data_IF_558660959284
#
_entry.id   IF_558660959284
#
_cell.length_a   1.000
_cell.length_b   1.000
_cell.length_c   1.000
_cell.angle_alpha   90.00
_cell.angle_beta   90.00
_cell.angle_gamma   90.00
#
_symmetry.space_group_name_H-M   'P 1'
#
loop_
_entity.id
_entity.type
_entity.pdbx_description
1 polymer ?
#
# COMPACT_ATOMS: atom_id res chain seq x y z
N UNK A 1 4.34 -27.48 14.96
CA UNK A 1 6.31 -27.75 15.43
C UNK A 1 6.36 -25.97 16.00
N UNK A 2 6.53 -25.78 17.14
CA UNK A 2 6.96 -24.57 17.99
C UNK A 2 8.33 -24.15 17.29
N UNK A 3 8.53 -23.10 17.26
CA UNK A 3 9.36 -21.97 16.35
C UNK A 3 10.65 -21.84 17.43
N UNK A 4 9.95 -22.24 18.87
CA UNK A 4 11.17 -22.20 20.30
C UNK A 4 11.49 -23.27 20.27
N UNK A 5 11.14 -24.56 20.32
CA UNK A 5 11.54 -25.96 20.51
C UNK A 5 12.25 -26.23 19.46
N UNK A 6 12.55 -25.82 18.16
CA UNK A 6 13.51 -25.98 17.31
C UNK A 6 14.53 -25.48 17.53
N UNK A 7 14.16 -23.96 17.75
CA UNK A 7 15.29 -23.20 17.97
C UNK A 7 16.51 -23.45 19.67
N UNK A 8 15.78 -24.56 20.23
CA UNK A 8 15.94 -24.88 21.33
C UNK A 8 17.16 -26.06 21.11
N UNK A 9 16.30 -27.16 20.73
CA UNK A 9 16.39 -28.74 20.59
C UNK A 9 17.19 -28.88 19.32
N UNK A 10 17.31 -28.30 18.32
CA UNK A 10 18.13 -28.46 17.07
C UNK A 10 19.43 -27.70 16.82
N UNK A 11 18.97 -26.13 16.96
CA UNK A 11 19.97 -25.34 16.53
C UNK A 11 20.99 -25.14 17.67
N UNK A 12 20.61 -25.06 19.05
CA UNK A 12 21.49 -25.00 20.58
C UNK A 12 21.53 -23.84 20.35
N UNK A 13 20.92 -22.70 20.70
CA UNK A 13 20.95 -21.49 20.35
C UNK A 13 20.34 -20.74 21.79
N UNK A 14 21.72 -20.25 21.79
CA UNK A 14 21.54 -19.36 23.73
C UNK A 14 20.44 -18.72 23.60
N UNK A 15 19.71 -18.75 24.84
CA UNK A 15 18.53 -18.02 25.63
C UNK A 15 18.41 -16.68 25.09
N UNK A 16 19.43 -16.24 25.18
CA UNK A 16 19.33 -14.58 24.97
C UNK A 16 18.98 -14.03 23.30
N UNK A 17 19.97 -14.84 22.65
CA UNK A 17 20.08 -14.66 20.97
C UNK A 17 18.19 -15.42 20.83
N UNK A 18 18.20 -16.22 20.99
CA UNK A 18 16.35 -16.99 21.11
C UNK A 18 15.87 -15.83 21.68
N UNK A 19 15.42 -15.08 22.28
CA UNK A 19 15.16 -13.87 22.95
C UNK A 19 14.80 -12.77 21.47
N UNK A 20 15.80 -12.75 21.38
CA UNK A 20 16.09 -11.67 20.38
C UNK A 20 15.50 -11.99 18.80
N UNK A 21 15.60 -12.87 18.42
CA UNK A 21 15.57 -13.78 16.94
C UNK A 21 13.72 -13.82 17.14
N UNK A 22 13.20 -14.31 18.51
CA UNK A 22 11.72 -14.41 18.28
C UNK A 22 11.04 -12.82 18.68
N UNK A 23 11.57 -12.21 19.34
CA UNK A 23 11.41 -10.87 19.65
C UNK A 23 11.40 -9.54 17.67
N UNK A 24 12.60 -10.16 16.82
CA UNK A 24 12.48 -10.08 15.46
C UNK A 24 11.60 -10.45 14.76
N UNK A 25 10.76 -11.66 15.00
CA UNK A 25 9.95 -12.30 14.05
C UNK A 25 8.87 -11.60 14.60
N UNK A 26 8.05 -11.64 15.74
CA UNK A 26 7.37 -11.96 16.47
C UNK A 26 6.80 -10.48 17.45
N UNK A 27 7.42 -9.77 17.35
CA UNK A 27 7.60 -8.95 18.23
C UNK A 27 6.37 -7.21 17.71
N UNK A 28 6.03 -6.25 18.04
CA UNK A 28 5.59 -5.02 17.79
C UNK A 28 6.20 -4.40 16.27
N UNK A 29 7.93 -4.57 16.40
CA UNK A 29 8.35 -4.11 15.03
C UNK A 29 8.94 -5.25 14.27
N UNK A 30 8.41 -6.35 14.69
CA UNK A 30 8.75 -7.60 13.99
C UNK A 30 8.54 -8.18 12.80
N UNK A 31 9.45 -8.82 11.83
CA UNK A 31 8.46 -9.45 10.41
C UNK A 31 7.29 -9.91 9.92
N UNK A 32 6.29 -10.49 11.09
CA UNK A 32 5.15 -10.54 11.08
C UNK A 32 4.35 -9.07 10.89
N UNK A 33 4.49 -8.25 11.44
CA UNK A 33 4.00 -6.84 11.65
C UNK A 33 4.66 -5.95 10.34
N UNK A 34 5.53 -6.60 9.47
CA UNK A 34 5.71 -5.86 8.24
C UNK A 34 4.27 -5.34 7.81
N UNK A 35 5.07 -3.63 6.92
CA UNK A 35 3.84 -2.79 6.10
C UNK A 35 3.26 -3.66 5.02
N UNK A 36 4.28 -3.98 4.27
CA UNK A 36 4.08 -4.17 2.95
C UNK A 36 5.17 -5.51 2.04
N UNK A 37 4.98 -5.82 1.19
CA UNK A 37 6.17 -6.90 0.69
C UNK A 37 7.47 -6.54 0.97
N UNK A 38 8.15 -5.51 0.43
CA UNK A 38 9.47 -4.62 0.40
C UNK A 38 10.07 -4.90 1.90
N UNK A 39 8.88 -4.25 2.97
CA UNK A 39 9.67 -4.61 4.34
C UNK A 39 9.72 -5.57 4.62
N UNK A 40 8.95 -6.89 4.29
CA UNK A 40 9.26 -8.19 4.90
C UNK A 40 9.91 -8.79 4.59
N UNK A 41 10.63 -8.53 2.95
CA UNK A 41 11.80 -9.30 2.52
C UNK A 41 13.12 -8.40 3.23
N UNK A 42 12.82 -6.71 2.81
CA UNK A 42 13.90 -6.57 3.71
C UNK A 42 14.47 -6.83 4.99
N UNK A 43 13.20 -7.11 5.86
CA UNK A 43 13.49 -7.66 7.47
C UNK A 43 13.96 -9.30 7.42
N UNK A 44 13.23 -9.89 6.26
CA UNK A 44 13.81 -11.80 6.28
C UNK A 44 15.28 -11.46 5.95
N UNK A 45 15.54 -10.79 5.08
CA UNK A 45 17.01 -10.97 4.43
C UNK A 45 18.04 -10.35 5.28
N UNK A 46 17.86 -9.37 6.44
CA UNK A 46 18.20 -8.51 7.26
C UNK A 46 18.80 -10.10 8.40
N UNK A 47 17.66 -10.65 8.79
CA UNK A 47 17.12 -11.87 9.39
C UNK A 47 18.35 -13.09 9.20
N UNK A 48 18.30 -12.95 8.04
CA UNK A 48 19.00 -14.17 7.24
C UNK A 48 20.40 -14.42 7.37
N UNK A 49 21.07 -12.54 7.09
CA UNK A 49 22.09 -11.90 7.31
C UNK A 49 23.02 -11.92 9.18
N UNK A 50 21.66 -11.89 9.53
CA UNK A 50 22.31 -11.42 11.55
C UNK A 50 22.06 -13.10 11.79
N UNK A 51 21.53 -14.36 11.41
CA UNK A 51 21.52 -15.06 12.18
C UNK A 51 21.91 -16.40 11.47
N UNK A 52 22.77 -16.49 10.92
CA UNK A 52 23.61 -17.98 10.14
C UNK A 52 23.05 -18.96 10.27
N UNK A 53 23.12 -19.48 11.51
CA UNK A 53 22.64 -20.75 11.92
C UNK A 53 20.94 -20.98 12.01
N UNK A 54 20.37 -20.10 11.58
CA UNK A 54 18.92 -20.14 11.70
C UNK A 54 18.37 -20.08 9.90
N UNK A 55 19.46 -18.83 9.58
CA UNK A 55 18.93 -19.06 7.72
C UNK A 55 18.57 -19.99 7.41
N UNK A 56 19.46 -21.19 7.20
CA UNK A 56 18.39 -22.39 7.14
C UNK A 56 17.21 -23.31 6.94
N UNK A 57 16.86 -23.34 8.28
CA UNK A 57 15.58 -23.19 9.05
C UNK A 57 14.73 -22.24 8.74
N UNK A 58 14.95 -20.77 8.69
CA UNK A 58 14.12 -19.95 8.26
C UNK A 58 13.67 -20.21 6.62
N UNK A 59 14.73 -20.04 5.56
CA UNK A 59 14.36 -20.56 4.27
C UNK A 59 13.61 -21.46 3.47
N UNK A 60 13.90 -22.52 4.27
CA UNK A 60 13.74 -23.79 4.13
C UNK A 60 11.84 -24.04 5.03
N UNK A 61 11.06 -23.62 5.63
CA UNK A 61 10.31 -23.86 6.61
C UNK A 61 9.56 -22.68 7.04
N UNK A 62 10.18 -21.65 7.59
CA UNK A 62 9.39 -20.35 7.89
C UNK A 62 8.69 -19.51 7.33
N UNK A 63 9.99 -18.83 6.48
CA UNK A 63 9.19 -18.05 5.59
C UNK A 63 8.46 -18.60 4.63
N UNK A 64 8.14 -19.03 3.66
CA UNK A 64 6.83 -19.46 3.00
C UNK A 64 5.44 -19.65 3.71
N UNK A 65 5.87 -20.18 4.93
CA UNK A 65 4.47 -20.25 6.16
C UNK A 65 4.30 -18.97 6.74
N UNK A 66 5.04 -17.95 6.98
CA UNK A 66 4.80 -16.45 7.58
C UNK A 66 4.04 -15.78 6.44
N UNK A 67 4.57 -16.30 5.12
CA UNK A 67 4.26 -15.26 3.51
C UNK A 67 2.74 -15.97 3.79
N UNK A 68 2.30 -16.82 3.75
CA UNK A 68 0.95 -17.68 3.45
C UNK A 68 0.02 -17.76 4.24
N UNK A 69 0.27 -17.77 5.53
CA UNK A 69 -0.66 -18.35 6.58
C UNK A 69 -0.30 -16.69 7.40
N UNK A 70 0.43 -15.58 7.30
CA UNK A 70 0.66 -14.76 8.33
C UNK A 70 0.20 -13.19 7.23
N UNK A 71 0.56 -13.40 6.02
CA UNK A 71 0.59 -12.60 5.17
C UNK A 71 0.01 -12.53 3.82
N UNK A 72 -0.11 -13.41 3.59
CA UNK A 72 -1.14 -13.13 2.48
C UNK A 72 -2.83 -12.86 2.80
N UNK A 73 -3.04 -13.69 3.47
CA UNK A 73 -4.39 -13.18 4.39
C UNK A 73 -4.64 -11.63 4.53
N UNK A 74 -3.36 -10.85 4.61
CA UNK A 74 -3.49 -9.57 4.92
C UNK A 74 -3.51 -8.96 3.19
N UNK A 75 -2.94 -9.31 1.96
CA UNK A 75 -2.95 -8.76 0.94
C UNK A 75 -3.43 -9.23 0.16
N UNK A 76 -4.48 -10.31 0.30
CA UNK A 76 -5.60 -10.60 -0.58
C UNK A 76 -6.68 -9.99 -1.13
N UNK A 77 -6.37 -8.70 -0.89
CA UNK A 77 -7.99 -7.63 -1.58
C UNK A 77 -7.45 -7.41 -3.22
N UNK A 78 -7.62 -8.56 -3.91
CA UNK A 78 -7.77 -8.34 -5.24
C UNK A 78 -8.85 -7.47 -5.70
N UNK A 79 -8.46 -6.41 -6.15
CA UNK A 79 -9.53 -5.43 -7.12
C UNK A 79 -8.72 -5.17 -8.43
N UNK A 80 -9.98 -5.76 -9.33
CA UNK A 80 -9.50 -5.59 -10.69
C UNK A 80 -9.54 -4.10 -11.11
N UNK A 81 -8.51 -4.01 -12.00
CA UNK A 81 -7.84 -2.67 -12.11
C UNK A 81 -8.15 -2.66 -13.24
N UNK A 82 -9.01 -1.69 -13.52
CA UNK A 82 -9.83 -1.28 -15.04
C UNK A 82 -9.56 0.19 -14.82
N UNK A 83 -8.57 1.15 -14.96
CA UNK A 83 -8.51 2.59 -14.64
C UNK A 83 -9.31 3.13 -15.78
N UNK A 84 -10.88 4.05 -15.45
CA UNK A 84 -11.30 4.69 -16.26
C UNK A 84 -11.37 6.02 -15.67
N UNK A 85 -11.58 7.11 -17.14
CA UNK A 85 -11.55 8.43 -17.07
C UNK A 85 -12.15 9.54 -16.19
N UNK A 86 -13.13 8.47 -15.51
CA UNK A 86 -13.71 9.06 -14.28
C UNK A 86 -13.31 8.71 -12.95
N UNK A 87 -12.48 9.10 -12.27
CA UNK A 87 -11.91 9.03 -11.21
C UNK A 87 -13.24 8.45 -9.98
N UNK A 88 -13.72 9.27 -9.95
CA UNK A 88 -15.31 9.26 -9.10
C UNK A 88 -15.71 7.78 -9.47
N UNK A 89 -16.13 7.03 -11.07
CA UNK A 89 -16.66 6.17 -11.12
C UNK A 89 -15.77 4.77 -11.27
N UNK A 90 -14.27 4.77 -11.26
CA UNK A 90 -13.06 3.92 -11.05
C UNK A 90 -13.59 4.19 -9.58
N UNK A 91 -13.26 4.48 -8.90
CA UNK A 91 -13.53 4.44 -7.29
C UNK A 91 -14.88 3.86 -6.87
N UNK A 92 -15.98 4.29 -7.85
CA UNK A 92 -17.42 3.93 -7.13
C UNK A 92 -17.50 2.10 -7.65
N UNK A 93 -16.78 1.73 -8.95
CA UNK A 93 -16.94 0.76 -8.90
C UNK A 93 -15.77 -0.41 -8.43
N UNK A 94 -14.60 0.56 -7.90
CA UNK A 94 -13.80 -0.42 -6.52
C UNK A 94 -14.52 -0.75 -5.18
N UNK A 95 -15.16 0.43 -5.15
CA UNK A 95 -16.04 0.23 -3.65
C UNK A 95 -17.49 -0.87 -3.81
N UNK A 96 -17.84 -0.73 -5.13
CA UNK A 96 -19.19 -1.67 -5.39
C UNK A 96 -18.58 -3.25 -5.34
N UNK A 97 -17.21 -3.19 -6.13
CA UNK A 97 -16.83 -4.28 -6.04
C UNK A 97 -16.86 -4.92 -4.46
N UNK A 98 -15.70 -3.92 -3.81
CA UNK A 98 -15.64 -4.31 -2.27
C UNK A 98 -16.69 -4.83 -1.39
N UNK A 99 -17.71 -4.47 -1.53
CA UNK A 99 -19.18 -4.87 -0.82
C UNK A 99 -20.03 -5.92 -1.64
N UNK A 100 -19.15 -6.56 -3.01
CA UNK A 100 -20.19 -7.17 -3.57
C UNK A 100 -21.76 -6.76 -4.38
N UNK A 101 -21.98 -5.57 -4.23
CA UNK A 101 -23.27 -4.78 -4.41
C UNK A 101 -24.29 -4.90 -3.39
N UNK A 102 -23.70 -5.50 -2.14
CA UNK A 102 -24.59 -5.74 -1.21
C UNK A 102 -24.59 -4.94 -0.03
N UNK A 103 -25.81 -4.09 0.41
CA UNK A 103 -25.94 -3.07 1.59
C UNK A 103 -25.06 -3.72 3.11
N UNK A 104 -24.36 -2.69 3.64
CA UNK A 104 -23.35 -3.21 4.44
C UNK A 104 -24.05 -1.94 5.61
N UNK A 105 -23.94 -2.46 6.82
CA UNK A 105 -24.03 -1.34 8.21
C UNK A 105 -22.85 -0.19 7.52
N UNK A 106 -23.19 0.92 8.38
CA UNK A 106 -22.51 2.05 8.35
C UNK A 106 -20.85 1.90 9.26
N UNK A 107 -20.80 1.18 9.71
CA UNK A 107 -19.16 0.92 10.83
C UNK A 107 -18.44 -0.16 9.56
N UNK A 108 -18.88 -1.09 9.26
CA UNK A 108 -18.46 -1.97 8.34
C UNK A 108 -18.12 -1.38 6.81
N UNK A 109 -19.15 -0.83 6.20
CA UNK A 109 -18.76 0.04 5.11
C UNK A 109 -17.87 0.88 5.50
N UNK A 110 -17.46 1.86 6.58
CA UNK A 110 -16.48 2.93 7.38
C UNK A 110 -15.23 2.04 7.33
N UNK A 111 -15.06 0.28 7.85
CA UNK A 111 -13.84 0.10 7.64
C UNK A 111 -13.66 -0.44 6.33
N UNK A 112 -13.83 -1.03 5.30
CA UNK A 112 -13.84 -1.43 4.40
C UNK A 112 -13.55 0.23 3.23
N UNK A 113 -14.14 1.14 3.34
CA UNK A 113 -13.72 2.31 3.18
C UNK A 113 -12.18 2.62 3.60
N UNK A 114 -11.67 2.30 4.47
CA UNK A 114 -10.32 2.77 5.48
C UNK A 114 -9.73 1.48 5.00
N UNK A 115 -9.56 0.52 4.48
CA UNK A 115 -8.85 -0.18 3.94
C UNK A 115 -8.28 0.15 2.68
N UNK A 116 -9.23 0.37 2.05
CA UNK A 116 -9.09 0.21 0.37
C UNK A 116 -8.17 1.37 0.15
N UNK A 117 -8.51 2.66 1.29
CA UNK A 117 -7.54 3.72 1.52
C UNK A 117 -6.36 3.68 1.35
N UNK A 118 -5.99 2.47 2.08
CA UNK A 118 -4.39 2.18 3.27
C UNK A 118 -3.97 1.31 1.93
N UNK A 119 -4.21 0.35 1.08
CA UNK A 119 -4.21 -0.24 0.31
C UNK A 119 -3.35 0.95 -1.05
N UNK A 120 -4.03 1.88 -0.85
CA UNK A 120 -3.86 2.89 -1.80
C UNK A 120 -2.56 3.85 -1.37
N UNK A 121 -2.90 3.82 -0.18
CA UNK A 121 -1.41 4.95 0.21
C UNK A 121 -0.07 3.94 0.30
N UNK A 122 -0.47 2.71 0.94
CA UNK A 122 1.04 1.93 1.03
C UNK A 122 1.75 1.83 -0.77
N UNK A 123 0.45 1.75 -1.56
CA UNK A 123 1.40 1.34 -3.15
C UNK A 123 1.55 2.74 -3.71
N UNK A 124 1.15 4.21 -2.92
CA UNK A 124 1.65 5.18 -3.03
C UNK A 124 3.17 5.52 -2.47
N UNK A 125 3.06 4.95 -0.75
CA UNK A 125 4.85 4.88 -0.72
C UNK A 125 5.27 3.80 -1.47
N UNK A 126 4.64 2.62 -1.82
CA UNK A 126 6.59 1.93 -3.08
C UNK A 126 6.74 2.76 -3.69
N UNK A 127 5.94 3.55 -4.36
CA UNK A 127 6.60 4.61 -5.39
C UNK A 127 7.41 4.89 -5.24
N UNK A 128 7.33 5.81 -3.47
CA UNK A 128 8.41 6.69 -3.81
C UNK A 128 9.96 5.72 -3.56
N UNK A 129 10.07 4.67 -3.10
CA UNK A 129 11.30 3.95 -3.51
C UNK A 129 11.32 3.13 -4.48
N UNK A 130 11.15 3.17 -5.41
CA UNK A 130 10.35 2.28 -6.65
C UNK A 130 10.60 1.41 -6.76
N UNK A 131 9.56 1.00 -5.55
CA UNK A 131 8.55 -0.57 -5.73
C UNK A 131 7.43 -0.48 -5.67
N UNK A 132 6.62 -1.67 -6.27
CA UNK A 132 4.86 -1.84 -6.32
C UNK A 132 4.97 -1.07 -7.92
N UNK A 133 3.86 -1.52 -8.68
CA UNK A 133 3.09 -1.15 -9.81
C UNK A 133 3.37 0.50 -10.56
N UNK A 134 3.30 1.67 -9.80
CA UNK A 134 3.52 2.80 -9.71
C UNK A 134 4.66 3.96 -9.39
N UNK A 135 4.94 4.52 -10.73
CA UNK A 135 5.97 5.48 -10.45
C UNK A 135 5.41 6.77 -10.40
N UNK A 136 6.28 7.46 -9.51
CA UNK A 136 6.49 9.04 -9.32
C UNK A 136 6.36 9.56 -10.95
N UNK A 137 5.15 10.75 -11.23
CA UNK A 137 5.13 11.51 -12.41
C UNK A 137 6.85 12.45 -12.27
N UNK A 138 6.98 12.82 -13.30
CA UNK A 138 8.17 13.59 -13.61
C UNK A 138 8.61 14.58 -12.45
N UNK A 139 7.50 16.02 -12.20
CA UNK A 139 7.91 16.55 -11.82
C UNK A 139 7.55 16.42 -9.77
N UNK A 140 7.41 14.51 -9.55
CA UNK A 140 7.27 14.27 -8.24
C UNK A 140 8.50 13.38 -8.14
N UNK A 141 9.30 13.13 -9.44
CA UNK A 141 10.40 12.09 -8.90
C UNK A 141 11.68 12.99 -8.30
N UNK A 142 11.65 13.60 -7.88
CA UNK A 142 12.40 14.47 -6.63
C UNK A 142 12.21 14.11 -5.39
N UNK A 143 10.71 13.18 -4.91
CA UNK A 143 10.95 12.81 -4.20
C UNK A 143 11.04 11.61 -3.92
N UNK A 144 11.91 10.51 -5.36
CA UNK A 144 12.15 9.47 -5.15
C UNK A 144 13.52 9.35 -4.35
N UNK A 145 13.13 8.20 -3.10
CA UNK A 145 14.24 7.56 -2.39
C UNK A 145 14.55 6.42 -2.99
N UNK A 146 16.30 5.97 -2.51
CA UNK A 146 16.75 4.79 -3.05
C UNK A 146 15.80 3.64 -1.82
N UNK A 147 15.90 2.49 -2.36
CA UNK A 147 15.35 1.18 -1.93
C UNK A 147 16.36 1.58 -0.11
N UNK A 148 17.71 1.05 -0.74
CA UNK A 148 18.33 1.32 0.92
C UNK A 148 17.94 2.26 1.56
N UNK A 149 18.13 3.61 1.17
CA UNK A 149 17.68 4.80 1.75
C UNK A 149 16.53 4.99 2.68
N UNK A 150 15.47 4.19 1.66
CA UNK A 150 14.25 4.18 2.57
C UNK A 150 14.50 3.62 3.72
N UNK A 151 15.01 2.01 3.77
CA UNK A 151 14.74 1.03 4.66
C UNK A 151 15.81 1.22 6.25
N UNK A 152 16.89 2.54 5.47
CA UNK A 152 17.68 2.82 6.70
C UNK A 152 17.19 3.87 7.41
N UNK A 153 16.00 4.23 6.90
CA UNK A 153 15.03 5.65 7.49
C UNK A 153 14.22 4.82 8.92
N UNK A 154 14.00 5.95 10.17
CA UNK A 154 13.09 5.77 10.79
C UNK A 154 11.92 5.68 10.79
N UNK A 155 10.43 5.02 11.26
CA UNK A 155 9.64 5.29 10.52
C UNK A 155 8.67 6.64 10.66
N UNK A 156 9.37 7.49 11.82
CA UNK A 156 8.88 9.11 11.48
C UNK A 156 9.73 10.04 10.44
N UNK A 157 11.00 9.20 10.08
CA UNK A 157 11.23 9.78 8.96
C UNK A 157 10.96 9.51 7.53
N UNK A 158 10.03 8.43 7.45
CA UNK A 158 9.79 7.76 6.63
C UNK A 158 8.45 8.67 5.98
N UNK A 159 7.41 8.20 6.92
CA UNK A 159 6.50 9.22 6.97
C UNK A 159 6.34 10.74 6.91
N UNK A 160 7.79 11.58 7.24
CA UNK A 160 7.84 12.97 7.14
C UNK A 160 8.11 13.11 5.45
N UNK A 161 9.02 11.86 4.67
CA UNK A 161 9.24 12.01 3.50
C UNK A 161 7.62 12.06 2.54
N UNK A 162 7.37 11.15 3.44
CA UNK A 162 5.53 10.65 2.37
C UNK A 162 4.54 11.74 2.65
N UNK A 163 4.73 12.45 3.74
CA UNK A 163 3.88 14.11 3.96
C UNK A 163 4.24 14.81 3.11
N UNK A 164 5.68 14.74 2.57
CA UNK A 164 6.25 16.16 1.95
C UNK A 164 5.98 15.83 0.49
N UNK A 165 5.86 14.52 0.01
CA UNK A 165 5.05 14.37 -1.62
C UNK A 165 3.38 14.66 -0.91
N UNK A 166 2.85 14.23 0.25
CA UNK A 166 1.13 14.93 -0.08
C UNK A 166 0.50 16.34 -0.38
N UNK A 167 1.99 16.75 0.25
CA UNK A 167 1.84 18.21 0.48
C UNK A 167 2.24 18.85 -0.27
N UNK A 168 3.52 18.67 -1.63
CA UNK A 168 3.54 19.19 -2.76
C UNK A 168 2.56 19.56 -3.69
N UNK A 169 2.30 20.85 -3.60
CA UNK A 169 1.25 20.86 -4.61
C UNK A 169 2.28 21.62 -5.92
N UNK A 170 3.26 21.81 -6.16
CA UNK A 170 3.87 22.46 -7.35
C UNK A 170 3.67 21.60 -8.77
N UNK A 171 2.83 20.74 -8.60
CA UNK A 171 2.48 20.15 -10.26
C UNK A 171 0.79 20.89 -9.80
N UNK A 172 0.48 21.32 -10.27
CA UNK A 172 -0.71 21.50 -10.92
C UNK A 172 -0.19 21.73 -12.41
N UNK A 173 -0.79 19.87 -12.80
CA UNK A 173 -0.61 19.31 -13.92
C UNK A 173 -1.88 20.10 -15.11
N UNK A 174 -1.08 20.84 -15.97
CA UNK A 174 -2.00 21.55 -16.99
C UNK A 174 -2.19 20.56 -17.69
N UNK A 175 -1.90 19.08 -17.50
CA UNK A 175 -2.03 18.12 -18.83
C UNK A 175 -2.40 16.12 -17.71
N UNK A 176 -3.22 15.22 -18.19
CA UNK A 176 -2.75 14.26 -17.67
C UNK A 176 -2.65 13.41 -19.06
N UNK A 177 -1.43 12.66 -18.47
CA UNK A 177 -1.05 11.76 -19.44
C UNK A 177 -1.28 10.74 -18.97
N UNK A 178 -1.62 9.68 -20.15
CA UNK A 178 -1.55 8.28 -20.07
C UNK A 178 -0.86 7.61 -19.15
N UNK A 179 -0.74 6.76 -18.62
CA UNK A 179 0.53 5.35 -18.24
C UNK A 179 1.55 5.09 -19.43
N UNK A 180 0.97 4.65 -20.75
CA UNK A 180 1.37 4.33 -21.84
C UNK A 180 1.97 5.57 -22.44
N UNK A 181 2.51 6.61 -22.02
CA UNK A 181 3.03 8.24 -22.84
C UNK A 181 1.92 8.44 -24.04
N UNK A 182 1.49 7.68 -24.40
CA UNK A 182 1.03 8.18 -26.02
C UNK A 182 -0.19 9.00 -26.36
N UNK A 183 -0.78 8.95 -24.87
CA UNK A 183 -2.39 9.99 -25.11
C UNK A 183 -2.05 11.18 -23.65
N UNK A 184 -1.99 12.25 -24.24
CA UNK A 184 -1.60 13.59 -23.03
C UNK A 184 -3.17 14.30 -23.37
N UNK A 185 -3.83 14.04 -22.62
CA UNK A 185 -5.13 15.43 -22.31
C UNK A 185 -5.17 16.54 -21.46
N UNK A 186 -4.88 17.43 -22.25
CA UNK A 186 -4.94 18.90 -21.77
C UNK A 186 -6.01 18.77 -20.32
N UNK A 187 -5.32 19.45 -19.03
CA UNK A 187 -6.35 19.74 -18.32
C UNK A 187 -7.52 21.27 -18.77
N UNK A 188 -8.61 20.81 -19.22
CA UNK A 188 -9.58 22.03 -19.83
C UNK A 188 -9.23 23.36 -18.71
N UNK A 189 -9.69 24.34 -18.64
CA UNK A 189 -9.21 25.15 -17.78
C UNK A 189 -10.93 25.75 -17.42
N UNK A 190 -11.72 24.85 -17.82
CA UNK A 190 -13.11 25.13 -16.70
C UNK A 190 -13.40 23.83 -17.20
N UNK A 191 -14.16 22.93 -16.43
CA UNK A 191 -14.91 21.79 -16.08
C UNK A 191 -15.98 21.61 -17.56
N UNK A 192 -15.54 20.61 -18.28
CA UNK A 192 -16.25 20.24 -19.69
C UNK A 192 -17.68 20.40 -19.36
N UNK A 193 -18.51 20.90 -19.53
CA UNK A 193 -20.28 20.70 -19.59
C UNK A 193 -20.60 19.81 -20.68
N UNK A 194 -21.68 19.00 -21.11
CA UNK A 194 -22.34 18.47 -22.20
C UNK A 194 -22.44 19.76 -22.91
N UNK A 195 -22.67 19.82 -24.11
CA UNK A 195 -23.44 20.02 -25.22
C UNK A 195 -24.91 20.35 -24.23
N UNK A 196 -25.72 21.64 -24.02
CA UNK A 196 -27.05 22.52 -23.71
C UNK A 196 -27.35 21.75 -22.07
N UNK A 197 -26.24 21.73 -21.52
CA UNK A 197 -25.90 21.53 -19.72
C UNK A 197 -25.63 22.94 -19.10
N UNK A 198 -27.60 23.16 -18.63
CA UNK A 198 -27.42 24.32 -18.00
C UNK A 198 -26.91 24.42 -16.63
N UNK A 199 -26.50 25.51 -15.94
CA UNK A 199 -26.09 25.89 -14.87
C UNK A 199 -26.48 25.75 -13.89
N UNK A 200 -27.07 24.63 -12.94
CA UNK A 200 -28.51 24.64 -11.93
C UNK A 200 -28.22 25.68 -10.59
N UNK A 201 -29.19 26.81 -11.20
CA UNK A 201 -29.10 27.59 -9.84
C UNK A 201 -28.70 27.16 -8.59
N UNK A 202 -28.41 27.22 -7.16
CA UNK A 202 -27.65 27.07 -6.14
C UNK A 202 -28.62 26.87 -5.60
N UNK A 203 -30.04 27.40 -5.55
CA UNK A 203 -31.16 27.45 -4.77
C UNK A 203 -32.34 26.42 -5.47
N UNK A 204 -32.10 25.99 -6.57
CA UNK A 204 -33.09 25.13 -7.29
C UNK A 204 -33.46 23.67 -6.42
N UNK A 205 -34.35 23.69 -5.72
CA UNK A 205 -34.61 22.14 -5.29
C UNK A 205 -35.26 21.45 -6.00
N UNK A 206 -35.18 19.89 -5.58
CA UNK A 206 -35.33 18.59 -6.86
C UNK A 206 -36.51 18.46 -6.89
N UNK A 207 -37.33 18.84 -7.78
CA UNK A 207 -38.68 18.47 -7.87
C UNK A 207 -38.74 16.34 -8.23
N UNK A 208 -39.46 16.17 -8.12
CA UNK A 208 -39.85 14.59 -8.23
C UNK A 208 -40.52 14.83 -9.21
N UNK A 209 -40.40 14.52 -10.69
CA UNK A 209 -41.22 14.42 -12.06
C UNK A 209 -42.46 13.42 -11.43
N UNK A 210 -43.34 13.31 -11.20
CA UNK A 210 -44.55 13.08 -11.26
C UNK A 210 -45.35 12.71 -12.55
#
# INVERSE_FOLDING_TARGET
MNVTDHLKNKLGINDKERSNLMSEIFGPTGLVNASDISDYNYLADNLSSKYSSFTNYFNSNLRDRLEDYVRQPKVQLKHDRLWTNNNCESMNHVFKKAVEWKPQPIPDLATKLMDIVRVQLIDLKRSLYGMGNYELFGPYRRHVVSYQCWFSKTQEQRERLFRRLLIDTKSIQTTTKSSCSDFEVPKPKKLARKPNQRKRPRTARTQPRY
#
